data_IF_501028473640
#
_entry.id   IF_501028473640
#
_cell.length_a   1.000
_cell.length_b   1.000
_cell.length_c   1.000
_cell.angle_alpha   90.00
_cell.angle_beta   90.00
_cell.angle_gamma   90.00
#
_symmetry.space_group_name_H-M   'P 1'
#
loop_
_entity.id
_entity.type
_entity.pdbx_description
1 polymer ?
#
# COMPACT_ATOMS: atom_id res chain seq x y z
N UNK A 1 2.88 -5.93 27.61
CA UNK A 1 1.37 -5.18 26.59
C UNK A 1 1.34 -3.88 26.23
N UNK A 2 1.67 -4.08 24.76
CA UNK A 2 1.98 -3.44 23.84
C UNK A 2 1.12 -2.41 23.68
N UNK A 3 1.38 -1.30 22.95
CA UNK A 3 0.08 0.51 22.92
C UNK A 3 -0.60 -0.31 21.58
N UNK A 4 -1.62 -0.78 21.34
CA UNK A 4 -2.74 -1.16 20.32
C UNK A 4 -2.56 0.32 19.49
N UNK A 5 -2.48 0.25 18.35
CA UNK A 5 -2.30 1.41 17.35
C UNK A 5 -3.05 1.84 17.20
N UNK A 6 -3.29 3.03 17.83
CA UNK A 6 -4.50 4.42 17.64
C UNK A 6 -4.03 4.73 16.43
N UNK A 7 -4.84 3.89 15.48
CA UNK A 7 -5.59 4.13 13.95
C UNK A 7 -5.59 5.97 14.19
N UNK A 8 -5.24 7.12 14.14
CA UNK A 8 -5.02 8.76 13.70
C UNK A 8 -6.02 8.53 12.08
N UNK A 9 -7.11 8.25 12.80
CA UNK A 9 -8.28 8.45 11.42
C UNK A 9 -8.40 9.94 12.11
N UNK A 10 -7.58 10.87 10.40
CA UNK A 10 -8.12 12.57 10.20
C UNK A 10 -9.55 11.37 10.08
N UNK A 11 -10.06 12.75 10.92
CA UNK A 11 -12.33 12.42 10.76
C UNK A 11 -11.92 12.32 8.99
N UNK A 12 -13.00 11.63 8.13
CA UNK A 12 -13.44 11.65 7.38
C UNK A 12 -12.76 10.54 6.55
N UNK A 13 -12.03 9.84 6.80
CA UNK A 13 -11.24 8.50 6.36
C UNK A 13 -11.08 7.24 6.45
N UNK A 14 -11.19 6.30 5.27
CA UNK A 14 -11.60 4.82 6.11
C UNK A 14 -10.16 4.09 5.22
N UNK A 15 -9.81 3.10 6.15
CA UNK A 15 -8.75 2.33 5.66
C UNK A 15 -9.23 1.30 4.84
N UNK A 16 -8.98 1.18 3.49
CA UNK A 16 -9.29 -0.11 2.52
C UNK A 16 -8.27 -1.22 2.14
N UNK A 17 -8.36 -2.33 2.15
CA UNK A 17 -7.61 -3.18 1.16
C UNK A 17 -7.20 -2.87 -0.02
N UNK A 18 -6.43 -2.81 -0.80
CA UNK A 18 -6.11 -2.22 -2.36
C UNK A 18 -4.98 -3.07 -3.00
N UNK A 19 -5.41 -3.53 -3.84
CA UNK A 19 -4.24 -4.07 -4.86
C UNK A 19 -3.88 -3.16 -4.93
N UNK A 20 -2.17 -3.30 -5.18
CA UNK A 20 -1.57 -2.06 -5.20
C UNK A 20 -0.16 -2.94 -6.84
N UNK A 21 0.46 -2.14 -7.52
CA UNK A 21 1.62 -2.66 -8.33
C UNK A 21 2.55 -1.42 -8.50
N UNK A 22 3.42 -1.56 -9.47
CA UNK A 22 4.68 -0.81 -9.31
C UNK A 22 3.78 0.66 -9.92
N UNK A 23 2.48 1.03 -10.34
CA UNK A 23 2.26 2.14 -11.63
C UNK A 23 1.05 2.99 -10.01
N UNK A 24 0.60 2.20 -9.68
CA UNK A 24 -0.74 2.58 -8.17
C UNK A 24 -0.34 2.29 -7.10
N UNK A 25 0.81 1.80 -6.40
CA UNK A 25 1.64 2.46 -4.81
C UNK A 25 1.89 4.14 -4.72
N UNK A 26 2.14 3.70 -3.37
CA UNK A 26 1.34 5.60 -2.91
C UNK A 26 2.63 5.39 -1.64
N UNK A 27 2.91 6.75 -1.09
CA UNK A 27 3.09 7.38 -0.03
C UNK A 27 2.28 7.19 0.77
N UNK A 28 2.12 6.87 1.90
CA UNK A 28 1.32 6.39 2.93
C UNK A 28 0.66 5.14 3.03
N UNK A 29 0.65 4.00 1.47
CA UNK A 29 0.19 2.58 2.07
C UNK A 29 0.71 1.90 2.39
N UNK A 30 0.40 1.09 3.36
CA UNK A 30 0.85 0.43 4.21
C UNK A 30 0.43 -1.31 4.16
N UNK A 31 2.11 -1.81 3.62
CA UNK A 31 2.06 -3.17 2.93
C UNK A 31 2.28 -4.11 3.96
N UNK A 32 1.94 -5.20 3.90
CA UNK A 32 2.47 -6.15 4.94
C UNK A 32 3.80 -6.88 4.44
N UNK A 33 4.28 -7.22 4.73
CA UNK A 33 5.55 -7.97 4.21
C UNK A 33 6.15 -9.08 5.46
N UNK A 34 6.66 -10.22 5.04
CA UNK A 34 6.68 -11.11 6.18
C UNK A 34 5.93 -10.89 7.43
N UNK A 35 4.48 -10.91 7.22
CA UNK A 35 4.08 -10.42 8.65
C UNK A 35 3.47 -9.29 9.39
N UNK A 36 4.53 -8.21 8.31
CA UNK A 36 4.98 -7.52 9.63
C UNK A 36 4.02 -6.45 8.51
N UNK A 37 3.73 -4.62 9.45
CA UNK A 37 2.79 -3.99 8.47
C UNK A 37 4.42 -2.36 8.47
N UNK A 38 4.76 -2.12 7.33
CA UNK A 38 5.49 -1.30 6.90
C UNK A 38 4.84 0.05 5.98
N UNK A 39 4.63 0.68 6.75
CA UNK A 39 4.31 2.45 5.93
C UNK A 39 5.56 3.09 5.13
N UNK A 40 4.70 3.01 3.75
CA UNK A 40 5.96 3.42 2.18
C UNK A 40 6.06 5.30 3.18
N UNK A 41 7.06 5.59 3.23
CA UNK A 41 7.80 6.99 3.42
C UNK A 41 7.97 7.76 1.83
N UNK A 42 8.79 6.87 1.11
CA UNK A 42 8.88 7.40 -0.09
C UNK A 42 9.12 6.73 -0.75
N UNK A 43 9.18 6.93 -2.07
CA UNK A 43 9.63 6.19 -3.52
C UNK A 43 10.61 6.73 -4.96
N UNK A 44 11.35 5.75 -4.80
CA UNK A 44 12.22 6.26 -6.53
C UNK A 44 11.92 5.19 -7.15
N UNK A 45 11.75 5.59 -8.70
CA UNK A 45 11.63 4.95 -9.68
C UNK A 45 13.56 4.66 -10.21
N UNK A 46 13.35 3.36 -10.68
CA UNK A 46 14.43 2.42 -10.97
C UNK A 46 14.28 2.46 -12.22
N UNK A 47 15.47 1.61 -13.54
CA UNK A 47 15.33 1.50 -14.33
C UNK A 47 14.59 0.03 -13.99
N UNK A 48 14.27 -0.28 -15.61
CA UNK A 48 13.42 -0.98 -16.20
C UNK A 48 11.89 -1.34 -15.79
N UNK A 49 11.36 0.28 -15.28
CA UNK A 49 10.02 0.56 -14.69
C UNK A 49 9.79 -0.39 -13.20
N UNK A 50 11.28 -0.63 -12.49
CA UNK A 50 10.89 -0.84 -10.83
C UNK A 50 10.91 0.20 -10.32
N UNK A 51 10.16 0.02 -9.21
CA UNK A 51 10.35 1.44 -7.81
C UNK A 51 10.86 0.70 -6.46
N UNK A 52 11.81 1.49 -5.97
CA UNK A 52 11.93 1.29 -4.70
C UNK A 52 11.31 1.91 -4.03
N UNK A 53 11.18 1.13 -2.45
CA UNK A 53 9.47 1.71 -1.57
C UNK A 53 10.88 2.00 -0.49
N UNK A 54 10.80 3.51 0.14
CA UNK A 54 11.55 3.18 1.22
C UNK A 54 10.32 3.60 2.31
N UNK A 55 10.52 3.03 3.23
CA UNK A 55 9.74 2.40 4.44
C UNK A 55 9.77 3.98 5.88
N UNK A 56 8.93 4.15 6.27
CA UNK A 56 9.45 4.74 7.70
C UNK A 56 10.49 4.41 8.51
N UNK A 57 10.42 2.88 9.34
CA UNK A 57 11.12 1.85 9.48
C UNK A 57 12.89 2.41 8.66
N UNK A 58 12.89 2.73 7.92
CA UNK A 58 14.23 2.44 6.83
C UNK A 58 14.18 1.21 6.02
N UNK A 59 13.98 0.77 6.38
CA UNK A 59 13.73 -0.49 5.18
C UNK A 59 13.24 -0.43 3.97
N UNK A 60 13.84 -1.06 3.31
CA UNK A 60 13.59 -0.64 1.48
C UNK A 60 12.83 -1.83 0.67
N UNK A 61 12.00 -1.83 -0.12
CA UNK A 61 11.20 -2.90 -0.80
C UNK A 61 11.86 -2.57 -2.58
N UNK A 62 11.91 -3.47 -3.37
CA UNK A 62 12.28 -3.08 -4.42
C UNK A 62 11.39 -3.81 -5.42
N UNK A 63 10.07 -2.96 -5.83
CA UNK A 63 8.66 -3.68 -6.40
C UNK A 63 9.24 -3.76 -8.06
N UNK A 64 9.26 -4.86 -8.47
CA UNK A 64 9.36 -5.17 -10.04
C UNK A 64 8.50 -4.98 -10.44
N UNK A 65 7.78 -4.94 -12.09
CA UNK A 65 6.91 -4.59 -12.70
C UNK A 65 5.89 -5.60 -12.67
N UNK A 66 5.53 -6.92 -12.47
CA UNK A 66 4.82 -7.91 -12.10
C UNK A 66 4.83 -8.48 -10.78
N UNK A 67 5.74 -7.20 -9.62
CA UNK A 67 4.73 -7.38 -8.27
C UNK A 67 3.86 -6.68 -8.14
N UNK A 68 2.58 -7.45 -8.06
CA UNK A 68 1.45 -7.45 -7.07
C UNK A 68 1.59 -7.71 -5.30
N UNK A 69 0.75 -6.94 -4.92
CA UNK A 69 0.37 -6.58 -3.18
C UNK A 69 -0.64 -6.18 -3.05
N UNK A 70 -0.75 -6.62 -1.58
CA UNK A 70 -2.07 -6.04 -0.60
C UNK A 70 -1.73 -4.83 0.33
N UNK A 71 -1.88 -3.82 0.28
CA UNK A 71 -2.08 -2.65 1.04
C UNK A 71 -3.30 -2.42 1.49
N UNK A 72 -3.20 -1.30 3.11
CA UNK A 72 -4.08 -0.72 3.71
C UNK A 72 -4.00 0.54 3.03
N UNK A 73 -4.98 1.29 2.42
CA UNK A 73 -4.83 2.69 1.97
C UNK A 73 -5.62 3.48 2.61
N UNK A 74 -5.38 4.64 2.99
CA UNK A 74 -6.13 5.51 3.75
C UNK A 74 -7.28 6.31 2.88
N UNK A 75 -9.00 6.38 2.67
CA UNK A 75 -9.45 6.95 1.42
C UNK A 75 -10.43 8.01 1.89
N UNK A 76 -10.60 9.17 1.68
CA UNK A 76 -11.97 9.38 1.98
C UNK A 76 -13.17 8.98 1.02
N UNK A 77 -13.79 8.38 1.71
CA UNK A 77 -15.11 8.13 0.53
C UNK A 77 -15.89 8.93 -0.37
N UNK A 78 -15.97 9.98 0.44
CA UNK A 78 -16.70 10.99 -0.40
C UNK A 78 -15.75 12.17 -1.70
N UNK A 79 -14.46 12.20 -1.14
CA UNK A 79 -14.24 12.17 -2.27
C UNK A 79 -13.97 10.80 -3.51
N UNK A 80 -14.75 11.66 -4.77
CA UNK A 80 -14.36 10.46 -6.10
C UNK A 80 -13.13 10.61 -5.79
N UNK A 81 -12.75 9.18 -5.88
CA UNK A 81 -11.04 8.95 -5.81
C UNK A 81 -11.40 7.52 -7.37
N UNK A 82 -10.35 8.09 -7.97
CA UNK A 82 -10.16 6.56 -9.01
C UNK A 82 -11.22 5.57 -8.63
N UNK A 83 -11.57 4.74 -9.52
CA UNK A 83 -12.52 3.91 -9.00
C UNK A 83 -11.29 2.56 -8.52
N UNK A 84 -11.49 2.18 -6.89
CA UNK A 84 -11.07 0.96 -6.62
C UNK A 84 -11.60 -0.32 -7.34
N UNK A 85 -10.82 -0.60 -8.08
CA UNK A 85 -10.95 -2.10 -9.06
C UNK A 85 -10.89 -3.07 -7.81
N UNK A 86 -11.94 -3.98 -7.81
CA UNK A 86 -11.77 -5.04 -7.15
C UNK A 86 -10.98 -5.95 -7.74
N UNK A 87 -9.84 -6.73 -7.54
CA UNK A 87 -9.33 -7.85 -8.55
C UNK A 87 -10.40 -8.55 -8.90
N UNK A 88 -10.40 -9.19 -9.89
CA UNK A 88 -11.14 -10.54 -10.34
C UNK A 88 -10.71 -11.71 -9.24
N UNK A 89 -11.60 -11.97 -8.36
CA UNK A 89 -10.99 -13.55 -7.91
C UNK A 89 -10.55 -14.16 -8.57
N UNK A 90 -9.35 -14.15 -8.58
CA UNK A 90 -8.86 -15.71 -9.14
C UNK A 90 -9.11 -16.91 -8.91
N UNK A 91 -9.50 -17.66 -9.15
CA UNK A 91 -10.36 -18.84 -9.44
C UNK A 91 -9.14 -19.63 -8.51
N UNK A 92 -8.43 -20.17 -7.73
CA UNK A 92 -8.19 -21.47 -7.37
C UNK A 92 -7.87 -22.35 -8.25
N UNK A 93 -7.53 -23.17 -8.82
CA UNK A 93 -8.03 -24.14 -9.24
C UNK A 93 -7.92 -25.35 -8.94
#
# INVERSE_FOLDING_TARGET
MSPAQRGSHSAGTVETAVEITVSTVRINDRVMIGGMLYSVRDMRTLAGGRKQLLFHSGETFTMVRDTVMWAARRIDPRIRGPRVVRPARRAVP
#
